data_IF_373322549286
#
_entry.id   IF_373322549286
#
_cell.length_a   1.000
_cell.length_b   1.000
_cell.length_c   1.000
_cell.angle_alpha   90.00
_cell.angle_beta   90.00
_cell.angle_gamma   90.00
#
_symmetry.space_group_name_H-M   'P 1'
#
loop_
_entity.id
_entity.type
_entity.pdbx_description
1 polymer ?
#
# COMPACT_ATOMS: atom_id res chain seq x y z
N UNK A 1 31.49 -12.06 10.83
CA UNK A 1 32.62 -13.11 10.07
C UNK A 1 31.96 -12.82 8.74
N UNK A 2 32.35 -12.24 8.21
CA UNK A 2 31.51 -12.29 6.11
C UNK A 2 32.77 -13.28 5.62
N UNK A 3 31.42 -14.21 5.31
CA UNK A 3 32.08 -15.35 4.10
C UNK A 3 32.23 -14.51 2.81
N UNK A 4 34.26 -14.68 2.57
CA UNK A 4 34.75 -14.69 1.34
C UNK A 4 34.13 -15.20 0.82
N UNK A 5 33.41 -14.30 -0.32
CA UNK A 5 32.29 -15.26 -1.58
C UNK A 5 33.94 -14.27 -3.05
N UNK A 6 34.68 -16.17 -2.96
CA UNK A 6 34.91 -15.87 -4.78
C UNK A 6 34.12 -16.37 -5.46
N UNK A 7 34.38 -14.93 -6.63
CA UNK A 7 33.48 -15.46 -8.02
C UNK A 7 34.04 -17.01 -8.70
N UNK A 8 33.48 -17.78 -8.64
CA UNK A 8 34.04 -18.89 -8.94
C UNK A 8 33.83 -19.46 -10.30
N UNK A 9 34.81 -19.71 -11.14
CA UNK A 9 34.73 -19.46 -12.35
C UNK A 9 33.85 -21.21 -12.91
N UNK A 10 32.66 -20.77 -13.02
CA UNK A 10 31.27 -21.91 -13.39
C UNK A 10 31.16 -22.17 -14.73
N UNK A 11 31.53 -21.19 -15.70
CA UNK A 11 31.33 -21.24 -16.72
C UNK A 11 29.77 -19.88 -16.85
N UNK A 12 29.72 -19.20 -15.71
CA UNK A 12 28.50 -18.26 -15.67
C UNK A 12 29.37 -17.12 -15.62
N UNK A 13 28.63 -16.43 -16.29
CA UNK A 13 29.37 -14.99 -16.13
C UNK A 13 29.64 -13.78 -14.74
N UNK A 14 29.88 -13.34 -14.13
CA UNK A 14 30.69 -12.77 -12.94
C UNK A 14 29.39 -11.80 -12.87
N UNK A 15 28.94 -11.01 -13.37
CA UNK A 15 27.57 -10.63 -13.58
C UNK A 15 26.30 -11.06 -12.67
N UNK A 16 26.20 -12.08 -13.62
CA UNK A 16 25.03 -13.38 -12.98
C UNK A 16 25.17 -13.91 -11.84
N UNK A 17 26.58 -14.32 -11.45
CA UNK A 17 26.53 -14.74 -9.98
C UNK A 17 26.23 -13.56 -9.22
N UNK A 18 26.85 -12.31 -9.11
CA UNK A 18 26.49 -10.99 -8.22
C UNK A 18 24.58 -11.35 -8.44
N UNK A 19 24.13 -11.01 -9.25
CA UNK A 19 22.83 -10.67 -9.27
C UNK A 19 22.33 -11.86 -8.67
N UNK A 20 22.41 -13.30 -8.56
CA UNK A 20 21.79 -13.75 -8.13
C UNK A 20 21.92 -14.22 -6.52
N UNK A 21 23.41 -13.86 -6.07
CA UNK A 21 23.88 -13.70 -4.88
C UNK A 21 23.11 -12.89 -3.84
N UNK A 22 22.88 -11.49 -4.66
CA UNK A 22 22.13 -10.13 -4.11
C UNK A 22 20.68 -11.03 -3.93
N UNK A 23 19.91 -11.54 -5.22
CA UNK A 23 18.86 -12.09 -5.06
C UNK A 23 18.70 -13.16 -4.16
N UNK A 24 19.11 -13.88 -3.58
CA UNK A 24 19.51 -15.15 -2.56
C UNK A 24 19.48 -14.23 -1.26
N UNK A 25 20.22 -13.45 -1.37
CA UNK A 25 20.45 -12.30 -0.10
C UNK A 25 18.93 -11.45 0.43
N UNK A 26 18.07 -11.27 -0.62
CA UNK A 26 17.07 -10.81 -0.42
C UNK A 26 15.91 -11.62 -0.30
N UNK A 27 16.07 -13.00 -1.05
CA UNK A 27 15.04 -13.52 -0.56
C UNK A 27 15.41 -14.56 1.16
N UNK A 28 16.24 -14.78 1.03
CA UNK A 28 17.05 -15.09 3.02
C UNK A 28 16.60 -14.07 4.07
N UNK A 29 16.18 -12.86 3.44
CA UNK A 29 15.93 -11.08 4.49
C UNK A 29 17.09 -10.62 5.36
N UNK A 30 18.26 -11.21 4.45
CA UNK A 30 19.37 -10.38 4.76
C UNK A 30 19.49 -8.89 4.21
N UNK A 31 18.46 -8.62 3.50
CA UNK A 31 18.25 -7.48 2.86
C UNK A 31 16.42 -6.89 3.02
N UNK A 32 16.03 -6.22 3.41
CA UNK A 32 14.22 -6.19 3.53
C UNK A 32 14.25 -4.96 2.67
N UNK A 33 12.99 -5.42 2.74
CA UNK A 33 11.96 -4.16 2.05
C UNK A 33 12.18 -2.87 2.74
N UNK A 34 12.89 -1.60 1.42
CA UNK A 34 12.90 -0.42 2.22
C UNK A 34 14.64 -0.16 2.63
N UNK A 35 15.39 -1.45 2.30
CA UNK A 35 16.47 -1.03 2.97
C UNK A 35 17.55 -0.21 1.42
N UNK A 36 18.69 0.48 2.01
CA UNK A 36 19.28 1.26 1.05
C UNK A 36 20.50 -0.54 0.73
N UNK A 37 20.41 -0.58 -0.60
CA UNK A 37 21.97 -1.39 -0.92
C UNK A 37 22.83 -0.53 -1.07
N UNK A 38 24.08 -1.17 -0.65
CA UNK A 38 25.30 -0.09 -0.82
C UNK A 38 25.77 -0.06 -2.12
N UNK A 39 26.54 1.19 -2.24
CA UNK A 39 26.34 1.62 -3.97
C UNK A 39 27.69 0.80 -4.76
N UNK A 40 27.37 1.23 -6.08
CA UNK A 40 28.08 0.48 -7.26
C UNK A 40 29.25 0.30 -6.85
N UNK A 41 30.13 1.35 -6.37
CA UNK A 41 31.40 1.26 -6.00
C UNK A 41 31.82 0.61 -5.11
N UNK A 42 31.13 0.67 -3.58
CA UNK A 42 31.39 -0.35 -2.46
C UNK A 42 30.79 -1.87 -2.84
N UNK A 43 30.13 -2.09 -3.58
CA UNK A 43 29.99 -3.56 -4.35
C UNK A 43 30.79 -4.10 -5.37
N UNK A 44 31.27 -2.85 -6.02
CA UNK A 44 32.63 -3.35 -6.80
C UNK A 44 34.03 -3.68 -6.24
N UNK A 45 34.10 -2.73 -4.93
CA UNK A 45 34.87 -3.47 -4.00
C UNK A 45 34.65 -5.24 -3.17
N UNK A 46 33.48 -5.14 -2.84
CA UNK A 46 33.21 -6.24 -1.84
C UNK A 46 33.45 -7.51 -3.13
N UNK A 47 32.81 -7.35 -4.12
CA UNK A 47 32.68 -8.38 -5.25
C UNK A 47 34.16 -8.36 -5.99
N UNK A 48 34.71 -7.62 -5.70
CA UNK A 48 36.22 -7.60 -6.46
C UNK A 48 36.63 -7.34 -8.11
N UNK A 49 34.86 -6.42 -8.48
CA UNK A 49 34.89 -6.71 -9.91
C UNK A 49 35.13 -5.16 -10.77
N UNK A 50 35.06 -5.02 -11.66
CA UNK A 50 34.78 -3.56 -12.26
C UNK A 50 33.53 -3.04 -12.04
N UNK A 51 32.91 -1.73 -12.19
CA UNK A 51 31.73 -0.93 -11.79
C UNK A 51 30.84 -1.28 -13.10
N UNK A 52 30.80 -1.87 -14.03
CA UNK A 52 30.39 -2.40 -15.43
C UNK A 52 29.80 -3.63 -14.97
N UNK A 53 30.14 -4.70 -14.45
CA UNK A 53 30.21 -5.33 -13.83
C UNK A 53 28.91 -5.75 -13.44
N UNK A 54 28.88 -4.78 -11.91
CA UNK A 54 27.80 -4.11 -11.34
C UNK A 54 26.45 -3.75 -11.91
N UNK A 55 26.95 -2.95 -12.58
CA UNK A 55 25.58 -2.08 -13.27
C UNK A 55 24.93 -3.06 -14.27
N UNK A 56 25.40 -3.85 -14.31
CA UNK A 56 25.14 -5.34 -15.40
C UNK A 56 24.04 -5.93 -14.33
N UNK A 57 24.60 -6.53 -13.13
CA UNK A 57 23.49 -6.79 -12.13
C UNK A 57 22.68 -6.41 -11.61
N UNK A 58 22.67 -4.91 -11.27
CA UNK A 58 21.95 -4.20 -10.54
C UNK A 58 20.77 -4.28 -11.90
N UNK A 59 21.04 -3.94 -13.11
CA UNK A 59 19.85 -3.82 -14.18
C UNK A 59 19.10 -4.92 -14.16
N UNK A 60 19.63 -5.88 -14.26
CA UNK A 60 18.44 -7.39 -14.15
C UNK A 60 18.02 -7.32 -12.72
N UNK A 61 18.55 -7.18 -11.80
CA UNK A 61 17.49 -6.99 -10.26
C UNK A 61 16.82 -6.17 -10.74
N UNK A 62 17.09 -4.92 -11.48
CA UNK A 62 15.93 -3.78 -11.59
C UNK A 62 14.85 -4.32 -12.89
N UNK A 63 14.82 -4.89 -13.37
CA UNK A 63 14.10 -5.63 -14.15
C UNK A 63 13.50 -6.74 -13.88
N UNK A 64 13.90 -7.47 -13.01
CA UNK A 64 12.98 -8.22 -12.11
C UNK A 64 12.37 -7.96 -10.57
N UNK A 65 12.46 -6.39 -10.72
CA UNK A 65 11.97 -5.60 -9.94
C UNK A 65 12.37 -5.88 -8.28
N UNK A 66 13.37 -6.34 -8.38
CA UNK A 66 13.97 -6.52 -6.70
C UNK A 66 15.22 -5.43 -6.43
N UNK A 67 15.56 -4.31 -7.05
CA UNK A 67 16.20 -3.91 -6.81
C UNK A 67 15.25 -2.52 -7.42
N UNK A 68 15.57 -0.87 -6.93
CA UNK A 68 14.94 -0.15 -7.75
C UNK A 68 16.39 1.01 -7.43
N UNK A 69 16.56 2.06 -8.44
CA UNK A 69 17.42 3.13 -8.42
C UNK A 69 16.66 4.03 -8.47
N UNK A 70 17.05 5.06 -7.19
CA UNK A 70 16.80 6.40 -6.77
C UNK A 70 17.82 7.64 -7.65
N UNK A 71 17.40 7.95 -8.26
CA UNK A 71 18.78 9.23 -8.68
C UNK A 71 19.20 10.05 -7.67
N UNK A 72 20.15 10.12 -7.19
CA UNK A 72 20.82 10.65 -6.70
C UNK A 72 20.80 10.24 -5.05
N UNK A 73 19.84 9.27 -4.57
CA UNK A 73 19.57 8.59 -3.34
C UNK A 73 20.18 7.16 -2.84
N UNK A 74 20.33 6.57 -4.33
CA UNK A 74 21.13 5.36 -4.18
C UNK A 74 19.98 4.23 -4.75
N UNK A 75 20.29 2.92 -4.17
CA UNK A 75 19.95 1.71 -4.84
C UNK A 75 19.19 1.21 -3.56
N UNK A 76 18.07 0.78 -3.63
CA UNK A 76 17.03 0.24 -2.70
C UNK A 76 15.84 -1.33 -2.94
N UNK A 77 15.95 -1.66 -1.57
CA UNK A 77 15.01 -3.05 -2.14
C UNK A 77 13.65 -2.12 -2.04
N UNK A 78 12.79 -2.62 -3.31
CA UNK A 78 11.52 -2.14 -3.54
C UNK A 78 10.61 -2.53 -1.91
N UNK A 79 9.84 -1.56 -1.72
CA UNK A 79 8.92 -1.95 -1.01
C UNK A 79 7.70 -3.04 -1.44
N UNK A 80 7.16 -3.57 -0.80
CA UNK A 80 6.47 -4.62 -1.00
C UNK A 80 5.16 -3.97 -1.63
N UNK A 81 4.91 -4.67 -3.12
CA UNK A 81 4.18 -4.35 -3.50
C UNK A 81 2.49 -5.13 -3.36
N UNK A 82 1.56 -4.21 -3.09
CA UNK A 82 0.54 -4.81 -2.80
C UNK A 82 -0.64 -5.36 -3.98
N UNK A 83 -0.92 -6.17 -4.29
CA UNK A 83 -1.57 -6.45 -5.33
C UNK A 83 -3.00 -6.44 -4.65
N UNK A 84 -3.54 -5.08 -5.03
CA UNK A 84 -5.11 -4.90 -4.56
C UNK A 84 -5.77 -4.70 -5.34
N UNK A 85 -6.62 -6.35 -5.59
CA UNK A 85 -7.55 -6.74 -6.32
C UNK A 85 -9.09 -5.74 -6.22
N UNK A 86 -10.03 -5.07 -6.79
CA UNK A 86 -10.65 -4.18 -6.61
C UNK A 86 -11.70 -5.07 -7.65
N UNK A 87 -12.79 -5.85 -6.49
CA UNK A 87 -14.04 -6.44 -7.40
C UNK A 87 -15.45 -5.53 -6.18
N UNK A 88 -16.28 -6.29 -6.24
CA UNK A 88 -17.34 -6.01 -5.62
C UNK A 88 -17.31 -5.89 -4.07
N UNK A 89 -16.67 -6.83 -3.58
CA UNK A 89 -16.47 -6.98 -2.02
C UNK A 89 -14.35 -7.26 -1.70
N UNK A 90 -14.49 -6.44 -1.74
CA UNK A 90 -12.84 -6.29 -1.41
C UNK A 90 -13.08 -5.38 -0.10
N UNK A 91 -12.14 -6.62 1.30
CA UNK A 91 -11.80 -5.84 2.22
C UNK A 91 -10.22 -6.02 2.20
N UNK A 92 -9.67 -4.99 2.90
CA UNK A 92 -8.34 -4.99 3.05
C UNK A 92 -7.47 -5.94 3.38
N UNK A 93 -7.87 -6.76 4.69
CA UNK A 93 -7.36 -7.70 5.41
C UNK A 93 -7.83 -8.91 4.19
N UNK A 94 -8.38 -9.28 3.91
CA UNK A 94 -8.82 -10.47 3.86
C UNK A 94 -7.52 -10.53 1.62
N UNK A 95 -7.59 -9.61 0.86
CA UNK A 95 -6.60 -8.99 -0.08
C UNK A 95 -4.76 -9.21 0.77
N UNK A 96 -4.71 -8.98 2.30
CA UNK A 96 -3.00 -9.03 2.50
C UNK A 96 -3.21 -10.48 3.10
N UNK A 97 -4.24 -10.89 3.58
CA UNK A 97 -4.06 -12.16 4.15
C UNK A 97 -3.80 -13.43 3.04
N UNK A 98 -4.76 -12.94 1.79
CA UNK A 98 -4.36 -14.10 0.89
C UNK A 98 -2.76 -13.99 0.10
N UNK A 99 -2.04 -12.97 0.40
CA UNK A 99 -0.81 -13.01 -0.12
C UNK A 99 0.01 -13.31 0.68
N UNK A 100 0.04 -13.97 1.90
CA UNK A 100 0.68 -14.50 3.07
C UNK A 100 1.76 -13.13 3.77
N UNK A 101 0.73 -12.38 3.61
CA UNK A 101 1.23 -10.95 4.32
C UNK A 101 0.25 -10.79 6.00
N UNK A 102 0.62 -9.80 6.37
CA UNK A 102 -0.07 -9.44 7.58
C UNK A 102 -0.60 -7.84 7.60
N UNK A 103 -1.81 -7.75 7.97
CA UNK A 103 -2.75 -7.01 7.64
C UNK A 103 -2.47 -5.81 9.10
N UNK A 104 -2.27 -4.67 8.71
CA UNK A 104 -1.92 -3.71 9.78
C UNK A 104 -2.65 -3.07 9.96
N UNK A 105 -2.80 -1.90 10.85
CA UNK A 105 -2.64 -0.25 10.61
C UNK A 105 -3.80 -0.16 11.59
N UNK A 106 -4.40 1.64 12.36
CA UNK A 106 -4.83 1.65 13.07
C UNK A 106 -5.61 2.91 12.84
N UNK A 107 -7.18 3.39 13.34
CA UNK A 107 -7.58 4.82 13.40
C UNK A 107 -6.36 6.07 13.77
N UNK A 108 -6.46 6.73 12.98
CA UNK A 108 -5.95 8.42 12.99
C UNK A 108 -6.63 8.91 13.97
N UNK A 109 -7.90 9.15 13.50
CA UNK A 109 -9.05 10.13 14.19
C UNK A 109 -10.52 9.64 13.93
N UNK A 110 -11.56 9.81 14.12
CA UNK A 110 -12.66 10.19 14.00
C UNK A 110 -13.85 10.96 14.25
N UNK A 111 -14.55 11.56 13.80
CA UNK A 111 -15.55 12.73 14.08
C UNK A 111 -16.37 12.79 13.08
N UNK A 112 -17.48 13.60 13.92
CA UNK A 112 -18.61 14.20 13.32
C UNK A 112 -18.30 15.37 12.62
N UNK A 113 -18.69 15.85 11.84
CA UNK A 113 -18.43 16.45 10.50
C UNK A 113 -20.10 17.05 9.49
N UNK A 114 -20.09 18.13 9.08
CA UNK A 114 -20.71 18.04 7.75
C UNK A 114 -20.62 17.84 6.43
N UNK A 115 -21.21 17.15 5.85
CA UNK A 115 -21.24 16.68 4.29
C UNK A 115 -20.72 17.55 3.50
N UNK A 116 -19.64 17.56 2.89
CA UNK A 116 -19.61 18.54 1.51
C UNK A 116 -20.48 17.84 0.51
N UNK A 117 -20.79 18.60 -0.74
CA UNK A 117 -21.55 18.11 -1.75
C UNK A 117 -21.18 17.10 -2.27
N UNK A 118 -19.61 16.89 -2.20
CA UNK A 118 -19.04 15.39 -2.93
C UNK A 118 -19.47 14.32 -2.11
N UNK A 119 -19.46 14.43 -0.58
CA UNK A 119 -19.97 13.32 0.17
C UNK A 119 -21.35 13.12 0.23
N UNK A 120 -22.40 14.64 0.11
CA UNK A 120 -23.55 14.55 0.03
C UNK A 120 -24.45 13.67 -0.83
N UNK A 121 -23.28 14.46 -2.28
CA UNK A 121 -24.31 13.45 -3.58
C UNK A 121 -23.38 11.64 -3.41
N UNK A 122 -22.57 11.55 -2.82
CA UNK A 122 -22.16 10.05 -2.45
C UNK A 122 -22.93 9.03 -2.03
N UNK A 123 -23.06 9.48 -0.67
CA UNK A 123 -24.30 8.45 0.12
C UNK A 123 -25.78 8.96 0.43
N UNK A 124 -26.08 10.00 -1.01
CA UNK A 124 -27.12 10.11 -1.25
C UNK A 124 -28.20 11.01 0.03
N UNK A 125 -27.90 11.69 0.30
CA UNK A 125 -27.85 12.76 2.09
C UNK A 125 -27.86 14.22 1.69
N UNK A 126 -28.53 14.77 2.37
CA UNK A 126 -29.05 16.42 2.29
C UNK A 126 -27.49 16.78 2.63
N UNK A 127 -27.01 17.99 1.72
CA UNK A 127 -26.19 18.91 2.03
C UNK A 127 -25.96 18.88 3.79
N UNK A 128 -24.77 19.36 3.97
CA UNK A 128 -24.46 19.41 5.47
C UNK A 128 -24.96 18.58 6.74
N UNK A 129 -25.57 17.51 6.03
CA UNK A 129 -26.23 16.71 6.40
C UNK A 129 -24.78 16.08 7.75
N UNK A 130 -24.98 15.76 9.02
CA UNK A 130 -23.85 15.05 9.70
C UNK A 130 -23.79 13.57 9.11
N UNK A 131 -22.41 13.41 9.46
CA UNK A 131 -21.49 12.14 8.81
C UNK A 131 -20.17 12.12 9.95
N UNK A 132 -20.62 10.60 10.00
CA UNK A 132 -19.27 9.82 10.59
C UNK A 132 -17.68 10.11 9.90
N UNK A 133 -16.72 10.82 10.14
CA UNK A 133 -15.72 10.51 9.41
C UNK A 133 -14.61 9.62 10.16
N UNK A 134 -14.17 8.90 9.59
CA UNK A 134 -13.59 7.75 10.30
C UNK A 134 -11.80 8.20 9.15
N UNK A 135 -11.09 7.85 10.23
CA UNK A 135 -10.01 8.03 8.56
C UNK A 135 -8.89 7.22 9.70
N UNK A 136 -8.25 6.16 8.90
CA UNK A 136 -7.53 5.10 9.32
C UNK A 136 -6.10 5.20 8.05
N UNK A 137 -5.19 4.54 8.78
CA UNK A 137 -3.84 4.54 7.94
C UNK A 137 -4.04 2.70 8.20
N UNK A 138 -3.73 2.28 7.13
CA UNK A 138 -3.53 0.68 6.58
C UNK A 138 -1.80 -0.13 6.57
N UNK A 139 -1.53 -0.67 6.92
CA UNK A 139 -0.12 -1.11 7.21
C UNK A 139 0.40 -2.46 5.93
N UNK A 140 1.27 -3.21 5.63
CA UNK A 140 1.17 -4.38 5.26
C UNK A 140 3.02 -4.38 5.81
N UNK A 141 2.96 -5.70 6.60
CA UNK A 141 4.34 -5.92 7.52
C UNK A 141 4.67 -4.67 8.11
N UNK A 142 3.96 -3.62 8.88
CA UNK A 142 4.43 -2.65 9.39
C UNK A 142 4.61 -1.54 8.55
N UNK A 143 4.65 -1.77 7.40
CA UNK A 143 5.22 -0.60 6.49
C UNK A 143 3.32 0.05 5.40
N UNK A 144 3.26 1.70 6.14
CA UNK A 144 2.23 2.27 5.41
C UNK A 144 1.77 2.29 4.02
N UNK A 145 0.88 1.42 3.34
CA UNK A 145 0.49 1.25 2.18
C UNK A 145 -0.72 2.58 2.00
N UNK A 146 -1.86 2.35 2.71
CA UNK A 146 -3.14 3.41 2.42
C UNK A 146 -3.27 4.38 3.54
N UNK A 147 -3.67 5.37 3.31
CA UNK A 147 -4.72 6.51 4.06
C UNK A 147 -5.63 6.66 3.55
N UNK A 148 -6.63 6.25 4.45
CA UNK A 148 -8.40 5.96 4.38
C UNK A 148 -8.95 7.25 4.63
N UNK A 149 -9.96 7.23 4.34
CA UNK A 149 -10.74 8.15 4.70
C UNK A 149 -12.27 7.77 4.49
N UNK A 150 -13.18 7.40 5.39
CA UNK A 150 -14.31 6.77 5.85
C UNK A 150 -15.29 7.74 6.07
N UNK A 151 -16.79 7.54 5.25
CA UNK A 151 -17.57 8.63 5.66
C UNK A 151 -19.27 7.49 5.67
N UNK A 152 -19.88 8.06 6.86
CA UNK A 152 -20.83 7.27 7.23
C UNK A 152 -22.01 8.23 7.23
N UNK A 153 -23.31 8.31 6.98
CA UNK A 153 -24.30 8.71 7.79
C UNK A 153 -24.79 8.88 8.97
N UNK A 154 -24.06 9.97 9.92
CA UNK A 154 -24.53 9.68 11.07
C UNK A 154 -26.04 9.06 11.79
N UNK A 155 -26.75 9.41 10.94
CA UNK A 155 -28.08 8.76 11.30
C UNK A 155 -28.79 7.50 11.02
N UNK A 156 -27.79 7.20 9.87
CA UNK A 156 -28.00 5.81 9.86
C UNK A 156 -26.94 4.84 10.36
N UNK A 157 -25.39 5.30 11.50
CA UNK A 157 -24.93 4.47 12.04
C UNK A 157 -25.03 5.12 13.19
N UNK A 158 -25.55 5.17 14.14
CA UNK A 158 -25.71 5.59 15.19
C UNK A 158 -24.44 4.91 16.37
N UNK A 159 -23.72 6.09 17.33
CA UNK A 159 -22.48 5.22 18.06
C UNK A 159 -21.23 4.77 17.02
N UNK A 160 -21.28 4.64 16.04
CA UNK A 160 -20.09 4.55 15.19
C UNK A 160 -18.75 4.42 15.32
N UNK A 161 -18.33 5.08 16.34
CA UNK A 161 -16.77 5.16 16.51
C UNK A 161 -16.82 4.31 18.01
N UNK A 162 -17.83 4.21 19.29
CA UNK A 162 -17.98 3.32 20.40
C UNK A 162 -17.90 1.97 19.53
N UNK A 163 -18.63 1.23 18.21
CA UNK A 163 -18.67 0.05 17.80
C UNK A 163 -17.60 0.33 16.72
N UNK A 164 -16.72 1.07 16.32
CA UNK A 164 -15.38 0.81 15.97
C UNK A 164 -14.28 0.61 16.99
N UNK A 165 -14.28 1.11 17.88
CA UNK A 165 -12.99 0.97 18.84
C UNK A 165 -13.32 -0.55 19.49
N UNK A 166 -14.44 -0.83 19.39
CA UNK A 166 -15.21 -2.53 20.16
C UNK A 166 -14.21 -3.58 19.37
N UNK A 167 -14.53 -3.13 17.64
CA UNK A 167 -14.16 -4.60 16.42
C UNK A 167 -13.05 -4.30 15.93
N UNK A 168 -13.04 -2.89 16.00
CA UNK A 168 -11.59 -2.54 15.35
C UNK A 168 -11.24 -2.91 13.94
N UNK A 169 -12.38 -2.88 13.14
CA UNK A 169 -12.65 -2.90 11.47
C UNK A 169 -14.27 -2.22 11.40
N UNK A 170 -13.66 -1.74 9.91
CA UNK A 170 -14.87 -0.96 9.29
C UNK A 170 -15.78 -2.24 8.94
N UNK A 171 -15.21 -3.38 7.98
CA UNK A 171 -16.49 -4.20 7.99
C UNK A 171 -17.27 -4.71 8.93
N UNK A 172 -16.30 -5.11 10.38
CA UNK A 172 -17.34 -5.66 11.23
C UNK A 172 -18.14 -4.74 12.28
N UNK A 173 -17.29 -3.47 12.01
CA UNK A 173 -18.59 -2.85 12.44
C UNK A 173 -19.68 -2.05 12.04
N UNK A 174 -19.79 -2.28 10.23
CA UNK A 174 -20.94 -2.63 9.44
C UNK A 174 -21.76 -3.65 9.63
N UNK A 175 -21.07 -5.11 10.07
CA UNK A 175 -21.63 -6.28 10.28
C UNK A 175 -22.93 -6.19 11.58
N UNK A 176 -22.17 -5.29 12.54
CA UNK A 176 -23.00 -5.27 13.61
C UNK A 176 -24.34 -3.99 13.81
N UNK A 177 -23.97 -3.66 12.30
CA UNK A 177 -25.54 -2.96 12.00
C UNK A 177 -26.23 -3.80 10.88
N UNK A 178 -26.04 -4.75 11.04
CA UNK A 178 -26.63 -5.91 9.97
C UNK A 178 -26.06 -5.55 8.31
N UNK A 179 -25.64 -4.73 8.04
CA UNK A 179 -25.00 -4.32 6.67
C UNK A 179 -23.65 -5.52 6.51
N UNK A 180 -23.39 -6.39 7.18
CA UNK A 180 -22.07 -7.78 6.98
C UNK A 180 -21.91 -7.99 5.12
N UNK A 181 -23.20 -7.58 4.20
CA UNK A 181 -23.23 -8.59 3.12
C UNK A 181 -23.29 -7.05 2.10
N UNK A 182 -22.45 -6.05 2.18
CA UNK A 182 -22.44 -4.61 1.34
C UNK A 182 -21.78 -5.13 0.10
N UNK A 183 -21.61 -4.51 -0.47
CA UNK A 183 -21.14 -4.73 -1.85
C UNK A 183 -20.34 -3.27 -2.60
N UNK A 184 -19.10 -2.99 -3.36
CA UNK A 184 -19.09 -1.98 -3.81
C UNK A 184 -19.78 -1.30 -5.46
N UNK A 185 -20.45 -0.58 -5.16
CA UNK A 185 -20.93 -0.03 -6.30
C UNK A 185 -20.03 0.53 -7.36
N UNK A 186 -19.28 1.72 -6.85
CA UNK A 186 -18.17 1.86 -8.15
C UNK A 186 -17.27 2.24 -7.49
N UNK A 187 -16.02 2.46 -8.27
CA UNK A 187 -15.17 2.70 -8.12
C UNK A 187 -14.11 3.73 -8.76
N UNK A 188 -13.96 5.04 -8.87
CA UNK A 188 -13.11 5.77 -9.46
C UNK A 188 -11.97 5.77 -9.01
N UNK A 189 -10.80 5.78 -9.98
CA UNK A 189 -9.45 5.56 -9.62
C UNK A 189 -8.53 6.83 -10.35
N UNK A 190 -8.01 7.48 -9.55
CA UNK A 190 -6.72 8.74 -10.65
C UNK A 190 -5.88 8.71 -9.60
N UNK A 191 -4.78 9.50 -10.39
CA UNK A 191 -3.31 9.71 -9.86
C UNK A 191 -2.86 10.86 -9.30
N UNK A 192 -2.29 11.72 -8.79
CA UNK A 192 -1.50 12.29 -8.38
C UNK A 192 -0.30 12.68 -7.52
N UNK A 193 0.20 13.74 -7.38
CA UNK A 193 1.13 13.92 -6.27
C UNK A 193 0.39 13.99 -5.00
N UNK A 194 1.68 13.69 -3.69
CA UNK A 194 1.18 13.74 -2.22
C UNK A 194 1.05 14.55 -2.09
N UNK A 195 -0.23 15.14 -1.06
CA UNK A 195 0.30 16.12 0.24
C UNK A 195 1.15 15.55 1.13
N UNK A 196 1.11 16.99 1.86
CA UNK A 196 1.90 16.92 3.07
C UNK A 196 1.74 15.68 3.83
N UNK A 197 0.15 16.09 4.03
CA UNK A 197 -0.18 14.56 5.13
C UNK A 197 0.07 13.12 4.75
N UNK A 198 0.04 12.75 3.15
CA UNK A 198 -0.12 11.64 2.79
C UNK A 198 1.62 11.41 2.68
N UNK A 199 2.14 12.35 2.86
CA UNK A 199 3.76 12.44 2.34
C UNK A 199 4.02 11.33 3.89
N UNK A 200 3.36 12.30 5.03
CA UNK A 200 4.31 11.72 6.51
C UNK A 200 3.43 10.47 6.90
N UNK A 201 2.24 10.45 6.76
CA UNK A 201 1.27 9.31 6.67
C UNK A 201 2.27 7.73 6.46
N UNK A 202 1.94 7.94 5.01
CA UNK A 202 2.63 7.27 4.03
C UNK A 202 4.37 6.48 4.22
N UNK A 203 4.75 7.52 4.54
CA UNK A 203 6.45 7.27 4.97
C UNK A 203 7.07 7.57 3.37
N UNK A 204 6.47 8.04 2.45
CA UNK A 204 6.87 8.18 1.32
C UNK A 204 7.59 9.59 0.69
N UNK A 205 8.27 9.79 -0.45
CA UNK A 205 9.06 10.83 -0.63
C UNK A 205 7.95 11.84 -1.74
N UNK A 206 7.92 13.16 -1.45
CA UNK A 206 6.82 14.23 -2.27
C UNK A 206 6.84 13.48 -3.77
N UNK A 207 7.99 13.07 -4.22
CA UNK A 207 8.06 13.28 -6.02
C UNK A 207 7.94 11.57 -6.43
N UNK A 208 6.67 10.77 -5.25
CA UNK A 208 6.42 9.90 -5.91
C UNK A 208 4.68 9.91 -5.70
N UNK A 209 4.11 9.37 -6.83
CA UNK A 209 2.62 9.81 -6.77
C UNK A 209 1.86 8.94 -5.67
N UNK A 210 0.65 9.44 -5.40
CA UNK A 210 -0.34 8.17 -4.95
C UNK A 210 -1.49 8.20 -5.61
N UNK A 211 -2.20 7.00 -6.20
CA UNK A 211 -2.88 6.44 -6.54
C UNK A 211 -4.60 6.58 -5.44
N UNK A 212 -5.62 7.84 -6.07
CA UNK A 212 -6.36 8.07 -4.97
C UNK A 212 -7.76 6.88 -5.87
N UNK A 213 -8.73 6.38 -4.64
CA UNK A 213 -9.49 5.57 -5.21
C UNK A 213 -10.97 6.18 -4.31
N UNK A 214 -11.79 6.46 -5.53
CA UNK A 214 -13.44 7.34 -4.34
C UNK A 214 -14.02 6.11 -4.97
N UNK A 215 -14.59 4.93 -3.95
CA UNK A 215 -15.90 4.22 -3.81
C UNK A 215 -16.45 4.76 -2.51
N UNK A 216 -17.92 3.87 -3.40
CA UNK A 216 -19.43 3.89 -2.62
C UNK A 216 -19.20 2.35 -2.63
N UNK A 217 -19.79 2.13 -1.46
CA UNK A 217 -20.09 0.46 -0.79
C UNK A 217 -21.90 1.22 -0.61
N UNK A 218 -22.26 -0.09 -0.80
CA UNK A 218 -24.09 -0.04 -1.15
C UNK A 218 -24.42 -1.70 -0.22
N UNK A 219 -25.57 -1.18 0.54
CA UNK A 219 -26.16 -2.63 1.04
C UNK A 219 -27.08 -3.22 -0.23
N UNK A 220 -28.14 -4.50 0.21
CA UNK A 220 -28.31 -5.16 -0.55
C UNK A 220 -29.40 -4.85 -0.89
N UNK A 221 -30.02 -3.53 -1.42
CA UNK A 221 -30.74 -2.79 -1.55
C UNK A 221 -30.61 -1.75 -2.63
N UNK A 222 -29.07 -1.71 -2.62
CA UNK A 222 -28.47 -0.36 -3.47
C UNK A 222 -27.91 0.70 -3.23
N UNK A 223 -28.77 0.91 -1.44
CA UNK A 223 -28.38 2.27 -1.08
C UNK A 223 -27.33 2.60 -0.41
N UNK A 224 -26.51 3.51 -0.87
CA UNK A 224 -25.35 4.16 0.29
C UNK A 224 -24.97 3.84 1.49
N UNK A 225 -24.23 3.61 2.24
CA UNK A 225 -23.75 2.91 3.40
C UNK A 225 -22.29 3.58 3.34
N UNK A 226 -21.71 3.68 2.47
CA UNK A 226 -20.06 3.94 2.86
C UNK A 226 -19.42 4.81 1.73
N UNK A 227 -19.14 5.95 1.80
CA UNK A 227 -18.16 6.68 1.05
C UNK A 227 -16.96 6.80 1.55
N UNK A 228 -15.86 6.42 0.58
CA UNK A 228 -14.53 6.06 1.06
C UNK A 228 -13.22 6.72 -0.34
N UNK A 229 -12.90 7.38 0.87
CA UNK A 229 -11.35 8.09 -0.38
C UNK A 229 -10.10 7.64 0.07
N UNK A 230 -9.58 6.83 -0.41
CA UNK A 230 -8.20 5.95 -0.12
C UNK A 230 -6.96 6.49 -1.32
N UNK A 231 -6.00 7.27 -0.53
CA UNK A 231 -4.61 7.20 -1.23
C UNK A 231 -4.18 5.81 -0.86
N UNK A 232 -3.19 5.42 -1.61
CA UNK A 232 -2.36 4.68 -2.04
C UNK A 232 -0.88 4.92 -2.31
N UNK A 233 0.21 4.26 -2.18
CA UNK A 233 1.53 4.22 -2.14
C UNK A 233 1.43 3.87 -3.51
N UNK A 234 2.13 4.71 -4.78
CA UNK A 234 2.12 3.64 -5.84
C UNK A 234 2.79 3.10 -6.29
N UNK A 235 4.00 3.50 -5.25
CA UNK A 235 5.67 2.10 -5.48
C UNK A 235 5.25 1.47 -4.70
N UNK A 236 4.47 0.79 -3.57
CA UNK A 236 3.87 -0.18 -2.93
C UNK A 236 2.89 -0.77 -3.25
N UNK A 237 1.67 -0.26 -4.00
CA UNK A 237 0.62 -0.86 -4.59
C UNK A 237 0.49 -1.16 -5.96
N UNK A 238 -0.37 -2.43 -6.58
CA UNK A 238 -0.81 -2.38 -7.94
C UNK A 238 -2.40 -2.43 -7.75
N UNK A 239 -3.34 -1.20 -8.17
CA UNK A 239 -4.58 -1.47 -8.10
C UNK A 239 -4.70 -2.87 -9.68
N UNK A 240 -5.36 -3.73 -9.40
CA UNK A 240 -5.93 -5.03 -9.83
C UNK A 240 -7.33 -4.94 -10.55
N UNK A 241 -7.78 -4.60 -11.35
CA UNK A 241 -8.99 -4.56 -11.97
C UNK A 241 -9.28 -5.79 -12.64
N UNK A 242 -10.08 -6.72 -12.67
CA UNK A 242 -10.58 -7.76 -13.26
C UNK A 242 -11.97 -7.85 -14.17
N UNK A 243 -12.14 -8.13 -15.08
CA UNK A 243 -13.61 -8.16 -15.79
C UNK A 243 -13.97 -9.21 -15.75
#
# INVERSE_FOLDING_TARGET
MGSEMCIRDRGISAWKQISDDIETSIKNKTWKPGDKLPTEMELAKTYRVNRHTIRRSVRELVEKGLVSVEQGRGMFIPDYVLDYKLAKRTRFSEVVSSQNKFPGGRALNGEIIKANKKVSEALTMPLEGKVCLLRTIRELDGVPIVLASHYFSASRFPDFFARFDEFGSVSKTLDSYGFGNYERRSTNISARMPNSEEITSLKQPANRPVLITESVNVDSFGEPIEFGISAFSADRTNLIVES
#
